data_IF_558187834684
#
_entry.id   IF_558187834684
#
_cell.length_a   1.000
_cell.length_b   1.000
_cell.length_c   1.000
_cell.angle_alpha   90.00
_cell.angle_beta   90.00
_cell.angle_gamma   90.00
#
_symmetry.space_group_name_H-M   'P 1'
#
loop_
_entity.id
_entity.type
_entity.pdbx_description
1 polymer ?
#
# COMPACT_ATOMS: atom_id res chain seq x y z
N UNK A 1 13.11 25.99 4.43
CA UNK A 1 12.27 26.17 3.98
C UNK A 1 10.97 25.59 4.55
N UNK A 2 9.87 25.99 5.14
CA UNK A 2 8.57 25.79 6.19
C UNK A 2 8.29 24.59 5.60
N UNK A 3 7.17 24.04 5.72
CA UNK A 3 6.72 22.50 5.61
C UNK A 3 5.75 22.16 4.42
N UNK A 4 4.95 23.71 4.34
CA UNK A 4 3.88 23.92 3.75
C UNK A 4 4.47 24.00 2.22
N UNK A 5 5.43 25.10 2.39
CA UNK A 5 6.48 25.46 1.07
C UNK A 5 7.16 24.57 0.56
N UNK A 6 7.77 23.69 1.17
CA UNK A 6 8.63 22.55 0.75
C UNK A 6 7.65 21.40 -0.04
N UNK A 7 6.34 20.61 0.67
CA UNK A 7 4.61 20.69 -0.11
C UNK A 7 4.40 20.71 -1.31
N UNK A 8 4.56 22.11 -0.85
CA UNK A 8 3.70 23.07 -2.97
C UNK A 8 4.85 23.02 -3.31
N UNK A 9 6.20 23.08 -3.46
CA UNK A 9 7.25 22.62 -4.23
C UNK A 9 7.08 20.59 -4.82
N UNK A 10 7.48 20.12 -3.80
CA UNK A 10 7.22 18.51 -4.43
C UNK A 10 5.61 18.48 -5.17
N UNK A 11 4.58 19.13 -4.80
CA UNK A 11 3.57 19.21 -5.67
C UNK A 11 3.34 19.91 -7.29
N UNK A 12 4.16 21.05 -7.08
CA UNK A 12 4.13 21.98 -8.61
C UNK A 12 5.12 20.69 -9.27
N UNK A 13 5.94 20.00 -9.01
CA UNK A 13 7.26 18.95 -10.05
C UNK A 13 6.34 17.83 -9.63
N UNK A 14 5.15 17.26 -9.46
CA UNK A 14 4.09 16.07 -9.27
C UNK A 14 3.40 16.64 -10.92
N UNK A 15 3.60 17.81 -10.95
CA UNK A 15 2.12 18.21 -11.79
C UNK A 15 2.79 18.87 -12.95
N UNK A 16 3.71 19.20 -12.91
CA UNK A 16 4.11 19.65 -14.35
C UNK A 16 5.90 19.19 -14.62
N UNK A 17 6.26 18.70 -13.52
CA UNK A 17 7.53 17.93 -13.29
C UNK A 17 7.71 16.33 -14.41
N UNK A 18 9.11 16.46 -14.67
CA UNK A 18 9.60 14.65 -15.35
C UNK A 18 9.75 13.88 -14.57
N UNK A 19 10.32 12.53 -15.01
CA UNK A 19 10.79 11.94 -14.03
C UNK A 19 12.44 11.98 -13.89
N UNK A 20 13.19 13.01 -14.21
CA UNK A 20 14.34 14.12 -13.80
C UNK A 20 14.32 14.85 -12.77
N UNK A 21 13.10 15.33 -12.04
CA UNK A 21 12.67 15.86 -11.22
C UNK A 21 12.35 14.98 -10.15
N UNK A 22 12.22 13.41 -10.32
CA UNK A 22 11.74 12.37 -8.77
C UNK A 22 12.79 12.81 -7.34
N UNK A 23 14.27 12.83 -7.73
CA UNK A 23 15.02 13.27 -7.00
C UNK A 23 14.80 14.67 -6.20
N UNK A 24 14.46 16.09 -6.79
CA UNK A 24 13.81 16.34 -6.11
C UNK A 24 12.41 17.05 -5.69
N UNK A 25 11.28 16.06 -5.71
CA UNK A 25 10.68 15.49 -5.47
C UNK A 25 10.23 14.93 -4.56
N UNK A 26 11.56 13.96 -4.12
CA UNK A 26 11.65 13.14 -2.85
C UNK A 26 11.59 14.22 -1.86
N UNK A 27 13.06 15.09 -1.93
CA UNK A 27 13.65 16.15 -1.43
C UNK A 27 12.68 16.44 -1.01
N UNK A 28 11.93 17.57 -1.51
CA UNK A 28 10.71 18.03 -0.76
C UNK A 28 9.66 17.47 -0.07
N UNK A 29 9.43 16.14 -0.65
CA UNK A 29 8.25 15.54 0.13
C UNK A 29 8.86 14.69 1.53
N UNK A 30 9.97 14.82 1.41
CA UNK A 30 10.71 14.33 2.49
C UNK A 30 10.95 15.55 3.83
N UNK A 31 11.56 16.48 3.55
CA UNK A 31 11.21 18.13 4.28
C UNK A 31 10.30 18.14 4.78
N UNK A 32 8.96 18.13 4.33
CA UNK A 32 7.87 18.26 4.86
C UNK A 32 7.30 17.20 5.54
N UNK A 33 6.98 15.66 5.17
CA UNK A 33 6.99 15.16 5.82
C UNK A 33 7.34 14.54 7.48
N UNK A 34 9.12 14.85 7.13
CA UNK A 34 9.75 14.82 8.61
C UNK A 34 9.43 15.93 9.24
N UNK A 35 8.82 17.17 8.93
CA UNK A 35 8.32 18.34 9.45
C UNK A 35 6.71 18.21 10.12
N UNK A 36 6.56 16.63 9.81
CA UNK A 36 5.12 16.02 10.61
C UNK A 36 3.92 16.16 9.69
N UNK A 37 4.33 16.64 8.06
CA UNK A 37 2.80 16.98 7.12
C UNK A 37 2.44 15.68 6.99
N UNK A 38 1.46 15.17 7.08
CA UNK A 38 0.39 14.11 6.84
C UNK A 38 0.57 13.65 5.37
N UNK A 39 0.23 14.89 4.56
CA UNK A 39 -0.26 14.60 3.23
C UNK A 39 0.98 14.49 2.39
N UNK A 40 1.97 14.96 2.91
CA UNK A 40 3.42 14.94 2.05
C UNK A 40 4.34 13.51 2.81
N UNK A 41 3.66 12.78 3.80
CA UNK A 41 4.08 11.31 3.80
C UNK A 41 3.06 10.26 3.02
N UNK A 42 2.17 10.28 2.55
CA UNK A 42 1.46 10.02 1.63
C UNK A 42 2.08 9.79 0.09
N UNK A 43 2.65 11.52 -0.18
CA UNK A 43 3.34 11.26 -1.10
C UNK A 43 4.39 10.78 -1.32
N UNK A 44 5.51 10.94 -0.05
CA UNK A 44 6.82 10.33 -0.17
C UNK A 44 6.72 8.60 -0.18
N UNK A 45 5.82 8.18 0.53
CA UNK A 45 5.14 6.61 0.41
C UNK A 45 4.91 6.10 -0.87
N UNK A 46 4.11 6.87 -2.05
CA UNK A 46 4.11 6.99 -3.17
C UNK A 46 5.56 6.69 -4.21
N UNK A 47 6.00 7.63 -3.84
CA UNK A 47 7.78 7.97 -4.45
C UNK A 47 8.41 6.68 -3.73
N UNK A 48 8.50 6.53 -3.15
CA UNK A 48 9.02 5.17 -2.62
C UNK A 48 9.01 3.96 -2.87
N UNK A 49 7.32 3.91 -2.92
CA UNK A 49 7.17 2.62 -3.94
C UNK A 49 7.46 2.50 -5.56
N UNK A 50 7.79 3.24 -5.88
CA UNK A 50 8.16 4.04 -7.45
C UNK A 50 6.74 3.92 -8.36
N UNK A 51 5.31 4.51 -7.22
CA UNK A 51 4.31 4.59 -8.34
C UNK A 51 4.15 6.01 -8.98
N UNK A 52 4.77 6.93 -8.34
CA UNK A 52 5.11 8.36 -9.31
C UNK A 52 5.86 8.49 -10.30
N UNK A 53 6.87 7.13 -10.26
CA UNK A 53 7.69 7.17 -11.54
C UNK A 53 6.93 6.57 -12.64
N UNK A 54 6.14 5.21 -12.23
CA UNK A 54 5.24 4.46 -13.14
C UNK A 54 4.38 5.60 -13.90
N UNK A 55 3.64 6.31 -12.96
CA UNK A 55 2.85 7.27 -13.66
C UNK A 55 3.34 8.68 -14.63
N UNK A 56 4.74 8.96 -14.45
CA UNK A 56 5.38 10.08 -15.40
C UNK A 56 6.14 8.92 -16.59
N UNK A 57 6.30 7.84 -15.98
CA UNK A 57 7.21 7.18 -17.68
C UNK A 57 5.62 6.52 -18.28
N UNK A 58 4.46 6.62 -17.79
CA UNK A 58 3.76 5.80 -17.98
C UNK A 58 3.42 4.34 -18.37
N UNK A 59 4.26 3.79 -17.64
CA UNK A 59 4.41 2.09 -16.97
C UNK A 59 3.43 1.93 -16.08
N UNK A 60 3.23 0.09 -16.30
CA UNK A 60 2.14 -0.04 -15.38
C UNK A 60 3.31 -0.14 -14.13
N UNK A 61 2.68 0.32 -12.67
CA UNK A 61 3.03 0.05 -11.22
C UNK A 61 4.05 -0.92 -10.57
N UNK A 62 3.37 -2.27 -11.25
CA UNK A 62 4.08 -3.51 -10.98
C UNK A 62 5.47 -3.54 -12.05
N UNK A 63 6.00 -2.80 -12.85
CA UNK A 63 7.49 -2.44 -13.38
C UNK A 63 8.27 -2.02 -12.87
N UNK A 64 7.83 -1.00 -11.38
CA UNK A 64 8.89 -0.14 -10.91
C UNK A 64 9.27 -0.69 -9.76
N UNK A 65 10.28 -1.29 -9.30
CA UNK A 65 10.85 -1.44 -7.68
C UNK A 65 11.25 -0.28 -7.51
N UNK A 66 10.61 -0.12 -6.12
CA UNK A 66 11.07 1.45 -5.05
C UNK A 66 11.02 0.25 -4.07
N UNK A 67 11.19 1.22 -2.64
CA UNK A 67 11.78 1.14 -1.61
C UNK A 67 10.31 0.71 -1.08
N UNK A 68 9.90 -0.48 -0.97
CA UNK A 68 8.78 -1.01 0.21
C UNK A 68 8.73 -0.42 1.27
N UNK A 69 9.93 -1.01 2.04
CA UNK A 69 10.18 -0.73 3.56
C UNK A 69 10.11 0.86 3.98
N UNK A 70 10.69 1.83 2.82
CA UNK A 70 10.73 2.98 2.70
C UNK A 70 8.76 3.10 2.64
N UNK A 71 8.33 3.18 1.78
CA UNK A 71 6.85 3.13 1.73
C UNK A 71 6.18 2.65 2.60
N UNK A 72 6.18 1.61 3.03
CA UNK A 72 5.46 0.92 4.32
C UNK A 72 5.06 2.03 5.93
N UNK A 73 7.07 2.33 5.97
CA UNK A 73 7.24 3.15 7.13
C UNK A 73 6.12 4.73 7.13
N UNK A 74 6.32 5.03 5.75
CA UNK A 74 5.45 6.58 5.83
C UNK A 74 3.91 6.34 5.25
N UNK A 75 3.36 5.83 4.51
CA UNK A 75 2.25 5.39 5.14
C UNK A 75 1.70 4.54 6.14
N UNK A 76 2.13 4.07 6.95
CA UNK A 76 1.93 3.46 7.96
C UNK A 76 1.77 4.92 9.04
N UNK A 77 3.19 6.02 9.47
CA UNK A 77 2.53 6.90 10.20
C UNK A 77 1.91 7.90 9.43
N UNK A 78 1.69 8.05 7.98
CA UNK A 78 0.18 8.96 7.52
C UNK A 78 -1.17 7.98 8.32
N UNK A 79 -1.09 6.77 8.32
CA UNK A 79 -2.55 6.02 8.07
C UNK A 79 -2.99 6.26 9.66
N UNK A 80 -1.68 6.23 10.76
CA UNK A 80 -1.86 6.06 11.84
C UNK A 80 -2.57 7.25 12.39
N UNK A 81 -2.00 8.75 11.82
CA UNK A 81 -2.57 10.12 11.97
C UNK A 81 -4.06 10.26 11.08
N UNK A 82 -4.72 9.13 10.68
CA UNK A 82 -5.55 9.34 9.77
C UNK A 82 -5.87 9.46 8.99
N UNK A 83 -5.03 9.29 8.22
CA UNK A 83 -4.86 9.61 6.14
C UNK A 83 -5.48 8.10 5.94
N UNK A 84 -6.60 8.27 4.85
CA UNK A 84 -7.81 7.02 4.96
C UNK A 84 -6.91 6.71 3.40
N UNK A 85 -6.23 7.58 2.44
CA UNK A 85 -5.65 7.38 1.19
C UNK A 85 -4.46 6.39 1.65
N UNK A 86 -3.35 7.23 2.45
CA UNK A 86 -2.10 6.31 3.27
C UNK A 86 -2.64 4.81 3.70
N UNK A 87 -3.61 4.90 4.52
CA UNK A 87 -3.75 3.42 4.64
C UNK A 87 -4.49 2.36 3.69
N UNK A 88 -5.44 2.73 2.78
CA UNK A 88 -5.53 2.02 1.87
C UNK A 88 -4.19 1.83 0.93
N UNK A 89 -3.09 2.70 0.52
CA UNK A 89 -1.78 2.25 0.14
C UNK A 89 -1.10 1.63 0.80
N UNK A 90 -0.74 1.34 1.81
CA UNK A 90 -0.69 0.70 2.87
C UNK A 90 -0.84 -0.69 2.94
N UNK A 91 -2.52 -1.14 2.74
CA UNK A 91 -2.93 -2.32 2.39
C UNK A 91 -2.45 -2.62 1.27
N UNK A 92 -2.50 -2.14 0.09
CA UNK A 92 -2.48 -2.78 -1.21
C UNK A 92 -0.75 -2.82 -1.26
N UNK A 93 -0.26 -1.94 -0.49
CA UNK A 93 1.36 -2.79 -0.40
C UNK A 93 1.89 -3.93 -0.13
N UNK A 94 0.91 -4.38 1.43
CA UNK A 94 0.95 -5.41 1.98
C UNK A 94 0.54 -6.31 0.88
N UNK A 95 -0.77 -6.35 0.81
CA UNK A 95 -1.31 -7.78 -0.43
C UNK A 95 -0.84 -7.81 -1.71
N UNK A 96 -0.75 -6.02 -2.50
CA UNK A 96 0.37 -6.94 -4.21
C UNK A 96 1.33 -6.89 -4.01
N UNK A 97 2.33 -6.29 -3.18
CA UNK A 97 4.11 -6.10 -3.39
C UNK A 97 4.25 -7.08 -2.29
N UNK A 98 3.91 -7.17 -1.30
CA UNK A 98 4.39 -8.35 -0.40
C UNK A 98 3.42 -9.28 -0.39
N UNK A 99 2.96 -10.07 -0.69
CA UNK A 99 2.03 -10.97 -0.45
C UNK A 99 1.58 -11.49 0.89
N UNK A 100 0.80 -10.39 1.47
CA UNK A 100 0.71 -10.56 3.31
C UNK A 100 -0.80 -9.82 3.53
N UNK A 101 -1.16 -10.67 3.41
CA UNK A 101 -2.91 -10.49 3.52
C UNK A 101 -3.43 -9.65 4.99
N UNK A 102 -2.77 -10.64 5.86
CA UNK A 102 -2.61 -10.27 7.06
C UNK A 102 -2.46 -9.33 7.82
N UNK A 103 -1.28 -8.75 7.13
CA UNK A 103 -0.54 -7.00 7.44
C UNK A 103 -1.77 -6.14 6.46
N UNK A 104 -2.20 -6.73 5.31
CA UNK A 104 -2.94 -5.99 4.23
C UNK A 104 -4.59 -5.50 4.95
N UNK A 105 -5.06 -6.40 5.87
CA UNK A 105 -6.88 -6.83 5.91
C UNK A 105 -6.98 -5.28 7.00
N UNK A 106 -6.30 -5.27 8.13
CA UNK A 106 -6.35 -4.08 8.82
C UNK A 106 -6.72 -2.85 8.02
N UNK A 107 -5.45 -2.51 7.54
CA UNK A 107 -5.67 -1.18 6.42
C UNK A 107 -6.46 -0.87 5.87
N UNK A 108 -7.06 -1.75 5.31
CA UNK A 108 -8.30 -1.90 4.18
C UNK A 108 -9.65 -1.79 4.66
N UNK A 109 -9.51 -2.18 6.24
CA UNK A 109 -10.94 -2.24 7.00
C UNK A 109 -10.87 -0.72 7.71
N UNK A 110 -9.50 -0.36 7.84
CA UNK A 110 -9.49 1.44 8.11
C UNK A 110 -10.17 2.24 7.61
N UNK A 111 -9.81 2.05 6.39
CA UNK A 111 -10.20 2.89 5.12
C UNK A 111 -11.56 2.52 4.86
N UNK A 112 -12.05 1.57 4.81
CA UNK A 112 -12.97 1.08 3.98
C UNK A 112 -14.43 1.43 5.40
N UNK A 113 -13.87 1.41 6.60
CA UNK A 113 -14.83 1.85 7.56
C UNK A 113 -15.35 3.52 7.58
N UNK A 114 -14.59 4.11 7.16
CA UNK A 114 -14.31 5.43 6.47
C UNK A 114 -14.93 5.79 4.82
N UNK A 115 -16.03 4.51 4.37
CA UNK A 115 -16.12 4.74 3.47
C UNK A 115 -15.33 5.17 2.00
N UNK A 116 -13.93 4.51 2.19
CA UNK A 116 -13.20 4.44 0.99
C UNK A 116 -13.85 3.19 0.25
N UNK A 117 -14.42 2.84 -1.15
CA UNK A 117 -14.80 1.83 -1.80
C UNK A 117 -14.05 1.05 -2.22
N UNK A 118 -12.93 1.65 -2.86
CA UNK A 118 -11.91 0.38 -3.33
C UNK A 118 -11.01 -0.32 -2.21
N UNK A 119 -10.96 0.13 -1.18
CA UNK A 119 -10.95 -0.24 0.09
C UNK A 119 -12.04 -1.34 0.73
N UNK A 120 -12.89 -0.86 0.54
CA UNK A 120 -13.91 -2.33 0.92
C UNK A 120 -14.15 -3.10 0.22
N UNK A 121 -14.15 -2.78 -1.32
CA UNK A 121 -13.89 -4.14 -2.52
C UNK A 121 -12.91 -4.82 -2.63
N UNK A 122 -11.51 -4.41 -2.09
CA UNK A 122 -10.63 -4.77 -1.68
C UNK A 122 -10.63 -6.03 -0.52
N UNK A 123 -11.00 -6.24 0.25
CA UNK A 123 -11.70 -6.83 1.59
C UNK A 123 -12.53 -7.57 0.97
N UNK A 124 -13.70 -7.30 0.56
CA UNK A 124 -14.26 -8.20 -0.18
C UNK A 124 -13.55 -9.11 -0.76
N UNK A 125 -12.76 -9.19 -1.85
CA UNK A 125 -11.92 -10.01 -2.76
C UNK A 125 -11.23 -11.08 -1.84
N UNK A 126 -10.30 -10.43 -1.22
CA UNK A 126 -9.17 -10.75 0.15
C UNK A 126 -10.01 -11.94 0.98
N UNK A 127 -11.43 -12.17 1.79
CA UNK A 127 -12.30 -12.58 1.99
C UNK A 127 -12.37 -13.82 1.59
N UNK A 128 -13.18 -13.58 0.17
CA UNK A 128 -13.84 -14.58 -0.78
C UNK A 128 -12.35 -15.39 -0.60
N UNK A 129 -11.29 -14.95 -1.30
CA UNK A 129 -9.97 -15.76 -1.23
C UNK A 129 -9.32 -16.81 -0.03
N UNK A 130 -9.54 -16.00 0.85
CA UNK A 130 -9.53 -16.69 2.46
C UNK A 130 -10.48 -17.69 2.55
N UNK A 131 -11.80 -17.47 2.43
CA UNK A 131 -12.69 -18.49 2.59
C UNK A 131 -12.62 -19.87 1.38
N UNK A 132 -12.13 -19.43 0.27
CA UNK A 132 -12.02 -20.47 -0.62
C UNK A 132 -10.61 -21.71 0.51
N UNK A 133 -9.65 -20.99 0.50
CA UNK A 133 -8.56 -21.53 1.15
C UNK A 133 -8.77 -22.19 2.60
N UNK A 134 -9.55 -21.95 3.46
CA UNK A 134 -10.09 -22.19 4.62
C UNK A 134 -11.19 -23.70 4.24
N UNK A 135 -11.69 -23.51 3.23
CA UNK A 135 -12.85 -24.43 2.95
C UNK A 135 -12.23 -26.07 2.08
N UNK A 136 -11.00 -25.10 1.21
CA UNK A 136 -9.89 -26.59 0.59
C UNK A 136 -9.22 -26.98 1.89
N UNK A 137 -8.34 -26.36 2.40
CA UNK A 137 -7.95 -27.41 3.42
C UNK A 137 -8.81 -28.06 4.70
N UNK A 138 -10.04 -28.23 4.81
CA UNK A 138 -10.62 -28.85 5.43
C UNK A 138 -11.49 -29.89 4.86
N UNK A 139 -11.39 -29.42 3.47
CA UNK A 139 -11.36 -30.59 2.53
C UNK A 139 -10.20 -31.65 2.23
N UNK A 140 -9.14 -30.93 2.19
CA UNK A 140 -7.82 -32.11 2.14
C UNK A 140 -7.81 -32.69 3.11
N UNK A 141 -7.98 -31.67 5.19
CA UNK A 141 -8.07 -32.63 5.88
C UNK A 141 -8.88 -33.77 6.49
N UNK A 142 -10.39 -33.44 6.30
CA UNK A 142 -10.89 -34.63 5.26
C UNK A 142 -10.47 -35.65 4.67
N UNK A 143 -9.97 -35.44 3.47
CA UNK A 143 -9.33 -36.84 2.68
C UNK A 143 -8.58 -37.50 3.29
N UNK A 144 -7.85 -36.88 4.24
CA UNK A 144 -6.45 -37.51 4.47
C UNK A 144 -6.87 -38.32 5.43
N UNK A 145 -7.74 -37.79 6.61
CA UNK A 145 -8.45 -38.94 7.29
C UNK A 145 -9.11 -40.22 6.82
N UNK A 146 -9.75 -39.94 6.04
CA UNK A 146 -10.17 -41.16 4.78
C UNK A 146 -9.11 -42.23 4.33
N UNK A 147 -8.00 -41.65 4.22
CA UNK A 147 -6.74 -42.40 3.56
C UNK A 147 -5.72 -42.82 4.65
N UNK A 148 -5.47 -42.34 5.85
CA UNK A 148 -5.21 -42.97 6.63
C UNK A 148 -6.07 -43.99 7.39
N UNK A 149 -6.45 -44.47 7.46
CA UNK A 149 -7.79 -45.82 8.02
C UNK A 149 -7.17 -46.99 7.66
N UNK A 150 -6.18 -47.11 6.51
CA UNK A 150 -5.70 -48.48 5.91
C UNK A 150 -4.18 -49.38 5.71
N UNK A 151 -3.74 -49.48 6.67
CA UNK A 151 -2.87 -50.61 6.77
C UNK A 151 -2.43 -51.00 8.43
N UNK A 152 -2.93 -52.26 8.59
CA UNK A 152 -2.28 -52.77 9.71
C UNK A 152 -0.80 -53.73 9.41
#
# INVERSE_FOLDING_TARGET
MDAETSFGLGRELENWGGVEDLPAMRTHYRDAAEAGLVEAMGRLGLLCEGRTQAKLENRLPAEVQGDFVEAARWYRTAADRGDLYAAFWLGRLYAERLGDWAQAEPWYRQAADAGHDTARKRLAAGANGAAGRVAEDAYLMHMDKLRGGGRS
#
